data_IF_826141576540
#
_entry.id   IF_826141576540
#
_cell.length_a   1.000
_cell.length_b   1.000
_cell.length_c   1.000
_cell.angle_alpha   90.00
_cell.angle_beta   90.00
_cell.angle_gamma   90.00
#
_symmetry.space_group_name_H-M   'P 1'
#
loop_
_entity.id
_entity.type
_entity.pdbx_description
1 polymer ?
#
# COMPACT_ATOMS: atom_id res chain seq x y z
N UNK A 1 -38.74 6.90 -32.58
CA UNK A 1 -38.61 5.92 -31.55
C UNK A 1 -37.81 6.23 -30.23
N UNK A 2 -38.34 6.52 -28.99
CA UNK A 2 -37.38 6.88 -27.83
C UNK A 2 -37.62 5.23 -27.10
N UNK A 3 -36.52 4.59 -27.12
CA UNK A 3 -35.87 3.45 -26.36
C UNK A 3 -35.75 4.60 -24.97
N UNK A 4 -36.81 4.26 -24.04
CA UNK A 4 -37.26 3.76 -23.05
C UNK A 4 -36.21 3.66 -22.09
N UNK A 5 -34.84 4.08 -21.44
CA UNK A 5 -33.98 4.00 -20.56
C UNK A 5 -34.48 3.52 -18.95
N UNK A 6 -34.93 2.39 -18.98
CA UNK A 6 -35.75 2.06 -17.79
C UNK A 6 -35.51 0.37 -17.22
N UNK A 7 -34.24 0.65 -16.64
CA UNK A 7 -33.38 -0.39 -15.52
C UNK A 7 -32.67 0.22 -14.67
N UNK A 8 -33.30 1.43 -13.17
CA UNK A 8 -33.52 0.74 -12.36
C UNK A 8 -34.53 0.33 -11.79
N UNK A 9 -34.96 -1.05 -11.61
CA UNK A 9 -36.05 -1.67 -11.11
C UNK A 9 -35.95 -1.59 -9.76
N UNK A 10 -36.79 -0.95 -9.39
CA UNK A 10 -37.44 -1.28 -7.71
C UNK A 10 -36.89 -2.34 -7.12
N UNK A 11 -36.10 -2.40 -6.66
CA UNK A 11 -35.55 -3.47 -5.83
C UNK A 11 -36.49 -3.20 -4.22
N UNK A 12 -36.38 -3.90 -3.80
CA UNK A 12 -37.91 -3.64 -2.44
C UNK A 12 -36.39 -3.89 -1.59
N UNK A 13 -37.78 -3.26 0.06
CA UNK A 13 -36.90 -2.81 0.90
C UNK A 13 -35.96 -3.56 1.52
N UNK A 14 -36.06 -5.09 1.68
CA UNK A 14 -35.26 -5.79 2.10
C UNK A 14 -34.01 -5.83 1.35
N UNK A 15 -33.75 -5.54 -0.33
CA UNK A 15 -32.77 -5.73 -0.88
C UNK A 15 -31.77 -4.63 -0.42
N UNK A 16 -32.93 -4.02 -0.22
CA UNK A 16 -31.50 -2.57 -0.45
C UNK A 16 -30.75 -2.42 1.06
N UNK A 17 -31.51 -3.34 2.04
CA UNK A 17 -31.07 -3.35 3.51
C UNK A 17 -29.96 -4.35 3.59
N UNK A 18 -30.00 -5.51 2.73
CA UNK A 18 -28.54 -6.49 2.55
C UNK A 18 -27.67 -5.92 2.18
N UNK A 19 -28.09 -4.86 0.74
CA UNK A 19 -26.82 -4.61 0.11
C UNK A 19 -25.99 -3.30 1.05
N UNK A 20 -26.93 -2.30 1.60
CA UNK A 20 -26.44 -1.57 2.66
C UNK A 20 -25.72 -2.64 3.62
N UNK A 21 -25.65 -3.62 4.20
CA UNK A 21 -25.20 -4.62 4.89
C UNK A 21 -23.96 -4.97 4.69
N UNK A 22 -24.16 -5.48 2.96
CA UNK A 22 -22.72 -6.25 2.75
C UNK A 22 -21.73 -4.95 2.00
N UNK A 23 -22.30 -3.65 2.21
CA UNK A 23 -21.46 -2.96 1.71
C UNK A 23 -20.48 -2.49 3.09
N UNK A 24 -21.68 -2.04 4.34
CA UNK A 24 -21.14 -1.65 5.25
C UNK A 24 -19.61 -2.84 5.64
N UNK A 25 -19.65 -3.95 5.60
CA UNK A 25 -18.59 -5.25 5.76
C UNK A 25 -17.57 -4.76 4.75
N UNK A 26 -18.00 -4.30 3.20
CA UNK A 26 -16.50 -4.13 2.49
C UNK A 26 -15.77 -3.14 2.74
N UNK A 27 -16.46 -2.23 3.81
CA UNK A 27 -15.68 -0.51 3.76
C UNK A 27 -15.00 -0.99 5.12
N UNK A 28 -15.22 -2.06 6.05
CA UNK A 28 -14.32 -2.33 6.75
C UNK A 28 -13.16 -3.35 6.33
N UNK A 29 -13.30 -4.10 5.55
CA UNK A 29 -12.46 -4.87 4.87
C UNK A 29 -11.66 -4.04 4.11
N UNK A 30 -11.86 -2.97 3.13
CA UNK A 30 -11.30 -1.60 2.67
C UNK A 30 -10.39 -1.17 3.63
N UNK A 31 -10.73 -0.62 4.87
CA UNK A 31 -9.76 0.03 6.22
C UNK A 31 -9.00 -0.79 6.60
N UNK A 32 -9.46 -1.93 7.04
CA UNK A 32 -8.41 -3.08 7.19
C UNK A 32 -6.87 -3.32 6.04
N UNK A 33 -7.42 -3.30 4.51
CA UNK A 33 -6.53 -3.73 3.56
C UNK A 33 -5.51 -1.95 3.66
N UNK A 34 -6.41 -1.01 4.05
CA UNK A 34 -5.11 0.49 3.91
C UNK A 34 -4.27 0.47 5.06
N UNK A 35 -4.74 0.12 6.29
CA UNK A 35 -4.02 -0.28 7.84
C UNK A 35 -2.68 -1.47 6.98
N UNK A 36 -2.95 -2.45 6.68
CA UNK A 36 -1.84 -3.44 6.37
C UNK A 36 -0.68 -2.82 5.77
N UNK A 37 -1.53 -2.11 4.44
CA UNK A 37 -0.45 -1.55 3.52
C UNK A 37 0.18 -0.52 4.06
N UNK A 38 -0.52 0.63 5.11
CA UNK A 38 0.70 1.44 5.71
C UNK A 38 1.64 0.40 6.44
N UNK A 39 1.23 -0.11 7.31
CA UNK A 39 2.15 -1.21 7.83
C UNK A 39 3.29 -1.71 6.91
N UNK A 40 2.80 -2.44 5.95
CA UNK A 40 3.72 -2.79 5.07
C UNK A 40 5.04 -1.83 4.15
N UNK A 41 4.42 -0.81 3.70
CA UNK A 41 5.21 0.05 3.51
C UNK A 41 6.02 0.87 4.47
N UNK A 42 5.38 0.93 5.89
CA UNK A 42 6.37 1.30 6.81
C UNK A 42 7.98 0.25 6.86
N UNK A 43 7.68 -1.02 7.16
CA UNK A 43 8.67 -2.33 6.68
C UNK A 43 9.49 -1.69 5.66
N UNK A 44 8.88 -1.17 4.41
CA UNK A 44 9.59 -1.14 3.11
C UNK A 44 10.53 0.18 2.97
N UNK A 45 10.28 1.00 3.53
CA UNK A 45 11.06 1.99 3.82
C UNK A 45 12.47 1.88 5.18
N UNK A 46 11.78 1.19 6.07
CA UNK A 46 13.40 0.66 6.54
C UNK A 46 14.08 -0.58 6.36
N UNK A 47 13.55 -1.10 5.04
CA UNK A 47 14.25 -1.76 4.26
C UNK A 47 15.17 -0.69 3.28
N UNK A 48 14.55 0.16 2.66
CA UNK A 48 15.02 1.08 1.72
C UNK A 48 16.17 1.91 2.38
N UNK A 49 16.01 1.89 3.72
CA UNK A 49 16.98 3.10 4.37
C UNK A 49 18.05 1.93 4.82
N UNK A 50 18.24 0.44 5.30
CA UNK A 50 19.04 -0.22 5.17
C UNK A 50 20.06 -0.51 3.90
N UNK A 51 19.05 -0.69 3.03
CA UNK A 51 20.06 -0.47 1.52
C UNK A 51 20.98 0.11 1.24
N UNK A 52 20.44 1.61 1.38
CA UNK A 52 20.65 2.57 0.96
C UNK A 52 22.18 2.71 1.71
N UNK A 53 21.83 2.60 3.27
CA UNK A 53 22.83 2.46 3.99
C UNK A 53 24.66 1.88 3.87
N UNK A 54 23.90 0.64 3.36
CA UNK A 54 25.11 -0.57 2.73
C UNK A 54 25.33 -0.72 1.10
N UNK A 55 24.78 0.08 0.93
CA UNK A 55 25.23 0.54 -1.17
C UNK A 55 24.25 -0.75 -1.71
N UNK A 56 23.25 -1.18 -1.46
CA UNK A 56 22.89 -2.45 -1.82
C UNK A 56 21.61 -1.67 -2.58
N UNK A 57 21.72 -2.90 -3.45
CA UNK A 57 20.39 -2.08 -5.21
C UNK A 57 19.15 -2.22 -4.37
N UNK A 58 18.26 -1.27 -4.93
CA UNK A 58 16.73 -1.19 -4.42
C UNK A 58 16.01 -2.07 -5.43
N UNK A 59 16.22 -2.89 -6.64
CA UNK A 59 15.44 -3.79 -6.30
C UNK A 59 16.27 -5.34 -6.34
N UNK A 60 15.50 -6.53 -5.74
CA UNK A 60 16.55 -7.82 -5.88
C UNK A 60 15.43 -8.96 -6.76
N UNK A 61 15.65 -9.41 -8.10
CA UNK A 61 14.60 -9.69 -9.08
C UNK A 61 14.18 -11.31 -8.29
N UNK A 62 15.21 -11.95 -7.20
CA UNK A 62 15.51 -12.59 -7.06
C UNK A 62 14.21 -13.16 -5.95
N UNK A 63 14.29 -11.56 -5.25
CA UNK A 63 13.41 -12.17 -4.05
C UNK A 63 12.06 -11.34 -4.75
N UNK A 64 11.70 -10.97 -5.78
CA UNK A 64 10.52 -10.45 -6.15
C UNK A 64 9.90 -12.01 -6.84
N UNK A 65 10.65 -12.52 -7.50
CA UNK A 65 10.13 -13.94 -7.95
C UNK A 65 9.36 -14.71 -6.84
N UNK A 66 10.55 -14.81 -5.57
CA UNK A 66 9.77 -15.54 -4.60
C UNK A 66 8.49 -14.81 -3.55
N UNK A 67 8.30 -13.80 -4.10
CA UNK A 67 7.11 -13.13 -3.84
C UNK A 67 5.83 -13.32 -4.41
N UNK A 68 6.19 -13.01 -5.42
CA UNK A 68 5.19 -13.24 -6.46
C UNK A 68 5.04 -15.11 -6.49
N UNK A 69 5.82 -16.04 -6.49
CA UNK A 69 5.37 -17.45 -6.40
C UNK A 69 4.38 -17.54 -4.73
N UNK A 70 4.70 -17.16 -3.77
CA UNK A 70 3.93 -16.92 -2.68
C UNK A 70 2.88 -16.36 -2.74
N UNK A 71 2.79 -15.19 -3.17
CA UNK A 71 1.52 -14.79 -3.35
C UNK A 71 0.14 -15.28 -4.36
N UNK A 72 1.13 -16.10 -5.06
CA UNK A 72 0.10 -16.82 -6.50
C UNK A 72 -0.35 -17.74 -5.61
N UNK A 73 0.29 -18.73 -4.67
CA UNK A 73 -0.19 -19.96 -3.61
C UNK A 73 -0.88 -19.00 -2.93
N UNK A 74 -0.75 -18.30 -1.70
CA UNK A 74 -1.65 -17.44 -1.05
C UNK A 74 -3.03 -17.08 -1.83
N UNK A 75 -3.17 -16.49 -2.77
CA UNK A 75 -4.01 -16.44 -4.07
C UNK A 75 -5.06 -17.44 -4.09
N UNK A 76 -4.75 -18.45 -4.65
CA UNK A 76 -5.07 -19.66 -4.57
C UNK A 76 -5.66 -20.79 -3.79
N UNK A 77 -5.46 -20.60 -2.16
CA UNK A 77 -6.00 -20.91 -1.16
C UNK A 77 -7.13 -20.10 -0.73
N UNK A 78 -6.78 -18.65 -1.21
CA UNK A 78 -7.89 -18.13 -0.45
C UNK A 78 -9.18 -17.88 -1.62
N UNK A 79 -8.98 -18.39 -2.82
CA UNK A 79 -9.81 -18.40 -4.06
C UNK A 79 -9.97 -17.05 -4.39
N UNK A 80 -8.95 -16.32 -4.52
CA UNK A 80 -8.69 -15.69 -5.32
C UNK A 80 -7.97 -15.90 -6.46
N UNK A 81 -8.41 -14.69 -7.90
CA UNK A 81 -7.24 -15.19 -8.56
C UNK A 81 -6.22 -14.88 -9.18
N UNK A 82 -5.28 -15.59 -8.91
CA UNK A 82 -3.63 -15.81 -8.94
C UNK A 82 -3.25 -14.30 -9.90
N UNK A 83 -3.83 -14.50 -11.30
CA UNK A 83 -3.42 -13.27 -11.92
C UNK A 83 -3.72 -11.94 -11.42
N UNK A 84 -4.80 -11.42 -10.72
CA UNK A 84 -5.11 -10.72 -9.87
C UNK A 84 -4.36 -10.04 -9.24
N UNK A 85 -3.86 -11.21 -8.15
CA UNK A 85 -3.38 -11.23 -6.79
C UNK A 85 -1.65 -10.35 -7.23
N UNK A 86 -1.20 -11.49 -8.57
CA UNK A 86 0.20 -10.56 -9.25
C UNK A 86 0.49 -9.62 -9.81
N UNK A 87 -0.76 -9.05 -10.51
CA UNK A 87 -0.86 -7.72 -10.62
C UNK A 87 -0.90 -6.83 -9.66
N UNK A 88 -1.84 -6.79 -8.92
CA UNK A 88 -1.63 -5.63 -7.57
C UNK A 88 -0.45 -5.69 -6.56
N UNK A 89 0.37 -7.14 -6.67
CA UNK A 89 1.62 -7.68 -6.06
C UNK A 89 2.68 -6.33 -6.71
N UNK A 90 2.49 -6.48 -8.00
CA UNK A 90 3.80 -5.69 -8.67
C UNK A 90 3.49 -4.42 -8.98
N UNK A 91 2.30 -3.99 -8.81
CA UNK A 91 1.80 -2.37 -8.87
C UNK A 91 2.93 -1.74 -6.93
N UNK A 92 2.25 -2.68 -6.42
CA UNK A 92 3.03 -2.26 -4.84
C UNK A 92 4.64 -2.39 -4.59
N UNK A 93 4.92 -3.43 -5.64
CA UNK A 93 6.22 -3.58 -5.74
C UNK A 93 7.53 -2.28 -6.27
N UNK A 94 6.14 -1.74 -7.83
CA UNK A 94 7.22 -0.85 -8.10
C UNK A 94 6.95 0.41 -7.73
N UNK A 95 5.83 0.77 -6.42
CA UNK A 95 5.83 1.86 -5.80
C UNK A 95 6.94 1.95 -4.77
N UNK A 96 7.76 0.31 -4.08
CA UNK A 96 8.35 0.44 -2.90
C UNK A 96 9.59 0.67 -3.82
N UNK A 97 10.05 0.11 -4.62
CA UNK A 97 11.35 0.36 -5.62
C UNK A 97 11.33 1.99 -5.60
N UNK A 98 10.91 2.37 -6.50
CA UNK A 98 10.34 4.38 -6.35
C UNK A 98 11.03 4.67 -5.19
N UNK A 99 10.27 4.21 -4.13
CA UNK A 99 10.76 5.16 -2.54
C UNK A 99 12.46 4.80 -2.20
N UNK A 100 12.26 3.72 -2.57
CA UNK A 100 13.98 3.07 -2.20
C UNK A 100 14.92 4.22 -2.58
N UNK A 101 14.71 4.37 -4.60
CA UNK A 101 15.08 5.08 -5.09
C UNK A 101 15.64 6.85 -4.52
N UNK A 102 14.57 7.03 -4.42
CA UNK A 102 14.06 8.15 -3.52
C UNK A 102 15.02 8.54 -2.40
N UNK A 103 14.79 7.26 -1.76
CA UNK A 103 15.69 6.95 0.28
C UNK A 103 17.35 6.99 -0.01
N UNK A 104 17.89 6.43 -1.68
CA UNK A 104 19.21 6.40 -1.81
C UNK A 104 19.46 7.83 -2.23
N UNK A 105 18.68 8.85 -3.16
CA UNK A 105 19.00 9.92 -3.25
C UNK A 105 19.14 10.48 -2.41
N UNK A 106 17.87 10.80 -1.28
CA UNK A 106 18.53 11.88 -0.35
C UNK A 106 19.85 11.45 0.45
N UNK A 107 19.92 10.17 0.63
CA UNK A 107 20.91 9.69 1.68
C UNK A 107 22.49 10.10 0.92
N UNK A 108 22.59 10.40 -0.28
CA UNK A 108 23.74 10.55 -0.81
C UNK A 108 23.74 12.51 -0.91
N UNK A 109 22.74 13.06 -1.17
CA UNK A 109 22.81 14.60 -1.18
C UNK A 109 22.99 15.11 0.42
N UNK A 110 22.84 14.48 1.36
CA UNK A 110 22.97 14.64 2.75
C UNK A 110 21.64 15.19 4.01
N UNK A 111 20.48 15.25 3.19
CA UNK A 111 19.45 15.88 3.71
C UNK A 111 19.11 15.44 4.94
N UNK A 112 19.73 15.21 6.38
CA UNK A 112 19.30 14.58 7.41
C UNK A 112 18.55 15.35 7.97
N UNK A 113 17.07 15.02 8.44
CA UNK A 113 16.12 15.88 8.96
C UNK A 113 16.57 16.79 10.38
N UNK A 114 16.75 17.76 10.33
CA UNK A 114 17.35 18.51 11.58
C UNK A 114 16.46 18.35 12.98
N UNK A 115 16.78 17.97 13.57
CA UNK A 115 16.45 17.11 14.79
C UNK A 115 16.91 18.59 15.94
N UNK A 116 16.03 19.72 15.85
CA UNK A 116 15.71 19.91 17.42
C UNK A 116 16.73 21.53 17.94
N UNK A 117 16.65 22.72 17.60
CA UNK A 117 17.13 23.42 17.74
C UNK A 117 16.52 24.43 19.00
N UNK A 118 16.39 23.36 20.03
CA UNK A 118 16.09 24.15 21.45
C UNK A 118 16.86 25.47 22.11
N UNK A 119 16.26 27.03 21.63
CA UNK A 119 16.57 27.50 21.67
C UNK A 119 16.86 27.84 23.25
N UNK A 120 18.05 28.01 24.11
CA UNK A 120 18.68 28.68 25.05
C UNK A 120 17.79 29.61 25.13
N UNK A 121 17.52 30.45 26.15
CA UNK A 121 16.58 31.54 27.20
C UNK A 121 17.00 31.55 28.04
N UNK A 122 17.96 32.01 28.87
CA UNK A 122 17.65 32.58 30.07
C UNK A 122 17.45 34.01 30.59
N UNK A 123 16.97 33.91 31.74
CA UNK A 123 16.40 35.63 31.92
C UNK A 123 17.71 36.01 33.17
N UNK A 124 18.25 37.31 32.97
CA UNK A 124 18.76 37.67 33.75
C UNK A 124 19.06 39.24 33.46
N UNK A 125 18.61 39.88 34.73
CA UNK A 125 18.72 41.31 34.46
C UNK A 125 17.57 41.99 34.42
#
# INVERSE_FOLDING_TARGET
MTTSNTATGDAGPAVREELARLRDSIDNIDAAVVHMLAERFKCTQQVGRLKAEHQLPPADPDREARQIARLRALAENAKLDPAFAEKFLNFIIAEVIHHHERIAEDTVNGATPSANRTTTSSPGE
#
